data_IF_743229616942
#
_entry.id   IF_743229616942
#
_cell.length_a   1.000
_cell.length_b   1.000
_cell.length_c   1.000
_cell.angle_alpha   90.00
_cell.angle_beta   90.00
_cell.angle_gamma   90.00
#
_symmetry.space_group_name_H-M   'P 1'
#
loop_
_entity.id
_entity.type
_entity.pdbx_description
1 polymer ?
#
# COMPACT_ATOMS: atom_id res chain seq x y z
N UNK A 1 12.76 13.75 -7.85
CA UNK A 1 14.36 13.64 -8.14
C UNK A 1 15.04 12.04 -7.73
N UNK A 2 15.79 11.43 -8.64
CA UNK A 2 16.68 10.48 -8.50
C UNK A 2 17.81 10.24 -8.22
N UNK A 3 18.57 9.93 -7.09
CA UNK A 3 20.49 10.02 -6.94
C UNK A 3 20.11 11.39 -6.40
N UNK A 4 19.09 12.08 -5.09
CA UNK A 4 19.49 12.99 -5.07
C UNK A 4 19.57 12.92 -3.23
N UNK A 5 20.12 13.94 -2.83
CA UNK A 5 19.92 14.00 -1.31
C UNK A 5 18.59 13.78 -0.75
N UNK A 6 18.44 12.89 0.52
CA UNK A 6 17.09 12.97 1.01
C UNK A 6 16.19 14.14 1.01
N UNK A 7 15.05 14.14 1.23
CA UNK A 7 14.25 15.74 1.01
C UNK A 7 14.23 16.13 2.38
N UNK A 8 13.84 17.22 2.59
CA UNK A 8 14.10 18.35 3.91
C UNK A 8 13.14 19.56 3.54
N UNK A 9 12.34 19.32 3.16
CA UNK A 9 10.75 20.17 3.35
C UNK A 9 11.10 21.27 2.15
N UNK A 10 11.81 21.09 1.21
CA UNK A 10 12.22 21.83 0.25
C UNK A 10 11.08 22.38 -1.01
N UNK A 11 9.83 21.09 -0.73
CA UNK A 11 8.23 21.03 -1.04
C UNK A 11 7.52 22.11 -1.06
N UNK A 12 8.03 22.62 0.51
CA UNK A 12 7.45 23.79 1.30
C UNK A 12 7.58 25.20 0.47
N UNK A 13 8.79 25.12 -0.10
CA UNK A 13 9.23 26.72 -0.63
C UNK A 13 8.52 26.06 -2.21
N UNK A 14 8.88 25.55 -2.67
CA UNK A 14 8.98 25.21 -4.17
C UNK A 14 8.14 23.74 -4.31
N UNK A 15 6.81 24.50 -4.76
CA UNK A 15 5.70 23.27 -4.56
C UNK A 15 5.95 22.47 -5.95
N UNK A 16 6.96 22.79 -7.05
CA UNK A 16 7.26 22.24 -8.15
C UNK A 16 7.68 20.94 -8.26
N UNK A 17 8.56 20.82 -7.06
CA UNK A 17 9.49 19.82 -6.39
C UNK A 17 8.51 18.81 -5.31
N UNK A 18 7.80 17.94 -6.78
CA UNK A 18 6.83 16.94 -6.51
C UNK A 18 7.07 15.69 -5.23
N UNK A 19 8.37 15.26 -6.10
CA UNK A 19 8.89 13.97 -5.34
C UNK A 19 10.30 13.73 -5.47
N UNK A 20 10.48 12.94 -4.39
CA UNK A 20 12.41 12.11 -4.48
C UNK A 20 12.10 10.66 -4.62
N UNK A 21 13.29 10.01 -4.33
CA UNK A 21 13.49 8.74 -4.73
C UNK A 21 14.08 8.77 -3.05
N UNK A 22 15.53 8.80 -2.85
CA UNK A 22 16.25 8.60 -1.80
C UNK A 22 15.81 7.97 -0.97
N UNK A 23 15.55 6.44 -1.45
CA UNK A 23 15.40 5.15 -1.05
C UNK A 23 15.97 4.20 -1.73
N UNK A 24 15.90 2.94 -1.58
CA UNK A 24 15.30 1.66 -2.56
C UNK A 24 14.59 1.54 -3.05
N UNK A 25 14.27 2.17 -4.37
CA UNK A 25 13.26 1.95 -4.75
C UNK A 25 12.79 0.34 -4.99
N UNK A 26 11.67 0.42 -5.77
CA UNK A 26 11.05 -0.84 -6.49
C UNK A 26 12.07 -1.35 -7.54
N UNK A 27 12.96 -0.37 -8.52
CA UNK A 27 13.65 -0.79 -9.34
C UNK A 27 14.49 -2.14 -8.52
N UNK A 28 15.40 -1.57 -7.51
CA UNK A 28 16.23 -3.33 -7.09
C UNK A 28 15.68 -4.26 -7.13
N UNK A 29 14.49 -4.60 -7.33
CA UNK A 29 14.17 -5.93 -7.48
C UNK A 29 14.71 -6.57 -9.02
N UNK A 30 14.64 -5.93 -9.43
CA UNK A 30 14.90 -5.69 -10.77
C UNK A 30 16.80 -7.29 -11.26
N UNK A 31 17.63 -6.43 -9.93
CA UNK A 31 19.22 -6.90 -10.24
C UNK A 31 19.43 -7.22 -8.85
N UNK A 32 18.75 -6.93 -7.94
CA UNK A 32 19.62 -6.93 -6.48
C UNK A 32 18.47 -8.16 -5.53
N UNK A 33 19.58 -9.92 -5.48
CA UNK A 33 18.99 -10.54 -4.30
C UNK A 33 19.05 -10.75 -3.21
N UNK A 34 20.18 -9.80 -2.46
CA UNK A 34 20.06 -9.44 -0.70
C UNK A 34 18.92 -8.16 -0.31
N UNK A 35 18.24 -7.59 -0.97
CA UNK A 35 17.61 -6.76 -0.44
C UNK A 35 16.26 -7.44 -0.12
N UNK A 36 15.90 -6.91 1.22
CA UNK A 36 14.45 -7.70 1.55
C UNK A 36 13.36 -6.32 1.56
N UNK A 37 12.52 -6.45 0.71
CA UNK A 37 12.00 -5.34 0.49
C UNK A 37 10.49 -5.08 1.47
N UNK A 38 9.65 -6.64 1.69
CA UNK A 38 8.87 -6.45 2.39
C UNK A 38 9.46 -6.04 3.91
N UNK A 39 10.62 -6.59 4.85
CA UNK A 39 11.33 -5.36 5.68
C UNK A 39 11.32 -4.30 5.53
N UNK A 40 11.79 -3.79 4.70
CA UNK A 40 12.32 -2.61 4.54
C UNK A 40 10.81 -1.43 4.07
N UNK A 41 9.61 -2.16 3.07
CA UNK A 41 8.21 -1.10 3.05
C UNK A 41 7.85 -1.24 4.81
N UNK A 42 8.41 -1.70 5.41
CA UNK A 42 7.58 -1.44 7.12
C UNK A 42 8.78 -0.47 7.71
N UNK A 43 9.87 -0.72 7.33
CA UNK A 43 10.81 -0.37 8.16
C UNK A 43 10.82 1.57 7.35
N UNK A 44 10.31 1.95 5.92
CA UNK A 44 10.37 3.01 5.44
C UNK A 44 9.56 3.89 6.32
N UNK A 45 8.63 3.59 6.39
CA UNK A 45 7.65 4.51 6.87
C UNK A 45 7.86 5.52 8.49
N UNK A 46 8.58 5.18 9.11
CA UNK A 46 9.46 5.50 10.51
C UNK A 46 10.38 6.25 10.37
N UNK A 47 11.42 6.01 9.05
CA UNK A 47 13.00 6.66 8.60
C UNK A 47 12.30 7.63 7.53
N UNK A 48 12.20 7.48 6.50
CA UNK A 48 12.60 7.98 5.44
C UNK A 48 11.27 8.47 4.86
N UNK A 49 10.12 8.55 5.23
CA UNK A 49 9.21 8.79 4.69
C UNK A 49 8.66 9.74 5.87
N UNK A 50 9.38 10.19 6.97
CA UNK A 50 9.84 11.02 7.58
C UNK A 50 10.18 12.35 7.34
N UNK A 51 10.62 12.21 5.97
CA UNK A 51 11.87 13.27 5.40
C UNK A 51 10.93 14.19 4.90
N UNK A 52 9.75 13.40 4.13
CA UNK A 52 9.00 13.87 3.19
C UNK A 52 8.40 12.46 2.13
N UNK A 53 7.85 13.08 0.79
CA UNK A 53 6.96 12.30 -0.38
C UNK A 53 8.50 11.54 -0.47
N UNK A 54 7.89 10.19 -1.35
CA UNK A 54 9.00 9.45 -1.88
C UNK A 54 8.27 8.79 -3.51
N UNK A 55 9.01 8.76 -4.63
CA UNK A 55 8.72 7.89 -5.60
C UNK A 55 9.37 6.64 -5.43
N UNK A 56 8.39 5.92 -4.88
CA UNK A 56 8.94 4.19 -4.74
C UNK A 56 8.68 3.46 -6.15
N UNK A 57 7.70 3.72 -6.96
CA UNK A 57 7.41 3.10 -8.44
C UNK A 57 7.07 1.63 -8.05
N UNK A 58 5.67 1.41 -6.92
CA UNK A 58 4.85 0.55 -6.46
C UNK A 58 3.52 0.63 -7.65
N UNK A 59 3.13 -0.94 -7.66
CA UNK A 59 2.18 -1.23 -8.64
C UNK A 59 2.75 -2.70 -9.36
N UNK A 60 3.37 -3.05 -8.81
CA UNK A 60 3.98 -4.22 -9.26
C UNK A 60 3.14 -5.45 -10.09
N UNK A 61 3.22 -6.18 -10.90
CA UNK A 61 1.87 -7.21 -11.29
C UNK A 61 2.14 -8.60 -11.29
N UNK A 62 3.50 -8.37 -11.08
CA UNK A 62 4.16 -10.00 -10.65
C UNK A 62 4.75 -10.19 -9.38
N UNK A 63 3.78 -10.75 -8.87
CA UNK A 63 3.84 -10.55 -6.68
C UNK A 63 4.92 -12.09 -6.34
N UNK A 64 5.77 -12.54 -5.99
CA UNK A 64 6.19 -13.75 -5.88
C UNK A 64 6.73 -13.60 -4.07
N UNK A 65 6.33 -14.72 -3.77
CA UNK A 65 6.80 -14.71 -1.99
C UNK A 65 8.39 -15.15 -2.09
N UNK A 66 8.90 -15.67 -0.60
CA UNK A 66 10.65 -15.54 -0.61
C UNK A 66 11.00 -16.52 -1.18
N UNK A 67 10.34 -17.46 -1.42
CA UNK A 67 10.83 -18.50 -2.20
C UNK A 67 11.32 -18.71 -3.73
N UNK A 68 9.73 -18.00 -4.29
CA UNK A 68 9.70 -18.35 -5.51
C UNK A 68 10.29 -16.80 -6.26
N UNK A 69 10.48 -15.39 -5.23
CA UNK A 69 11.23 -14.12 -5.95
C UNK A 69 12.36 -14.71 -6.71
N UNK A 70 12.72 -13.81 -7.50
CA UNK A 70 14.05 -13.79 -8.44
C UNK A 70 14.29 -12.76 -8.83
N UNK A 71 15.66 -12.28 -8.88
CA UNK A 71 16.07 -10.73 -9.77
C UNK A 71 15.91 -11.18 -11.41
N UNK A 72 14.82 -10.56 -11.93
CA UNK A 72 14.84 -10.97 -13.12
C UNK A 72 14.83 -9.47 -14.10
N UNK A 73 16.00 -9.26 -14.94
CA UNK A 73 16.09 -7.66 -15.09
C UNK A 73 15.18 -7.48 -16.15
N UNK A 74 14.92 -8.12 -17.07
CA UNK A 74 14.07 -8.10 -18.47
C UNK A 74 12.23 -7.94 -17.87
N UNK A 75 12.04 -8.83 -16.98
CA UNK A 75 10.87 -8.80 -16.41
C UNK A 75 10.97 -9.04 -14.85
N UNK A 76 11.02 -7.81 -14.40
CA UNK A 76 10.73 -8.37 -12.58
C UNK A 76 9.60 -8.44 -12.28
N UNK A 77 9.57 -9.08 -10.98
CA UNK A 77 8.35 -9.58 -10.13
C UNK A 77 8.63 -8.66 -8.35
N UNK A 78 7.61 -8.22 -7.83
CA UNK A 78 7.69 -7.85 -6.68
C UNK A 78 8.31 -8.63 -5.22
N UNK A 79 8.88 -8.47 -4.21
CA UNK A 79 8.76 -9.10 -3.30
C UNK A 79 7.29 -8.62 -2.44
N UNK A 80 6.80 -10.22 -2.14
CA UNK A 80 5.88 -9.73 -1.26
C UNK A 80 4.21 -10.52 -1.89
N UNK A 81 3.03 -10.26 -1.55
CA UNK A 81 1.91 -10.06 -2.02
C UNK A 81 1.60 -9.35 -2.93
N UNK A 82 0.62 -9.30 -3.35
CA UNK A 82 -0.62 -8.92 -4.74
C UNK A 82 -1.21 -7.56 -3.82
N UNK A 83 -1.55 -7.86 -2.41
CA UNK A 83 -1.94 -7.03 -1.49
C UNK A 83 -1.07 -6.49 -1.01
N UNK A 84 -0.01 -6.46 -0.45
CA UNK A 84 1.16 -6.32 -0.06
C UNK A 84 1.66 -5.16 -1.53
N UNK A 85 1.54 -4.75 -2.65
CA UNK A 85 1.86 -3.92 -3.22
C UNK A 85 0.59 -2.82 -3.70
N UNK A 86 -0.86 -3.62 -3.63
CA UNK A 86 -1.82 -2.92 -3.19
C UNK A 86 -1.71 -1.61 -1.89
N UNK A 87 -0.85 -2.04 -0.72
CA UNK A 87 -1.39 -1.32 0.26
C UNK A 87 -0.16 0.18 0.37
N UNK A 88 0.85 -0.14 -0.74
CA UNK A 88 1.50 0.99 -0.59
C UNK A 88 1.45 1.82 -1.53
N UNK A 89 0.47 2.00 -2.23
CA UNK A 89 -0.08 3.69 -2.57
C UNK A 89 -1.43 4.02 -1.75
N UNK A 90 -1.51 3.82 -0.29
CA UNK A 90 -1.83 4.32 0.81
C UNK A 90 -0.72 4.20 1.67
N UNK A 91 -0.01 3.18 2.05
CA UNK A 91 1.38 3.30 3.05
C UNK A 91 1.81 4.70 2.39
N UNK A 92 2.84 4.20 1.59
CA UNK A 92 3.58 5.51 1.24
C UNK A 92 3.01 6.74 0.38
N UNK A 93 3.49 7.72 1.28
CA UNK A 93 2.95 9.33 0.57
C UNK A 93 3.73 9.85 -0.71
N UNK A 94 2.93 9.77 -2.17
CA UNK A 94 3.63 9.94 -3.27
C UNK A 94 2.20 11.39 -3.97
N UNK A 95 2.69 12.32 -3.83
CA UNK A 95 1.87 13.44 -4.88
C UNK A 95 1.95 12.90 -6.09
N UNK A 96 3.20 11.94 -6.77
CA UNK A 96 3.41 11.71 -8.26
C UNK A 96 3.55 9.83 -8.03
N UNK A 97 2.63 9.29 -7.88
CA UNK A 97 2.50 7.72 -8.15
C UNK A 97 2.54 7.38 -9.75
N UNK A 98 3.13 6.21 -9.32
CA UNK A 98 3.32 5.41 -10.64
C UNK A 98 2.37 3.99 -11.00
N UNK A 99 1.91 3.46 -11.89
CA UNK A 99 2.41 2.21 -12.04
C UNK A 99 3.24 1.36 -12.43
N UNK A 100 4.20 0.78 -12.39
CA UNK A 100 5.57 0.75 -12.42
C UNK A 100 5.53 -0.67 -13.59
N UNK A 101 4.34 -1.52 -13.52
CA UNK A 101 4.53 -2.76 -14.50
C UNK A 101 4.17 -2.56 -16.28
N UNK A 102 4.13 -3.67 -16.83
CA UNK A 102 3.73 -3.41 -18.01
C UNK A 102 2.53 -3.05 -18.05
N UNK A 103 1.56 -2.37 -19.34
CA UNK A 103 0.30 -2.77 -19.63
C UNK A 103 -0.66 -3.47 -19.82
N UNK A 104 0.09 -4.62 -20.16
CA UNK A 104 -0.18 -5.60 -20.48
C UNK A 104 -0.63 -6.78 -19.03
N UNK A 105 0.57 -6.52 -18.08
CA UNK A 105 0.35 -7.40 -16.97
C UNK A 105 -1.43 -6.32 -16.33
N UNK A 106 -1.11 -5.07 -16.35
CA UNK A 106 -2.21 -4.31 -15.76
C UNK A 106 -3.74 -4.80 -16.76
N UNK A 107 -3.85 -5.53 -17.90
CA UNK A 107 -5.01 -5.65 -18.22
C UNK A 107 -5.24 -6.92 -17.78
N UNK A 108 -4.59 -7.77 -17.44
CA UNK A 108 -4.93 -9.53 -17.20
C UNK A 108 -5.26 -9.38 -15.88
N UNK A 109 -5.33 -8.37 -14.89
CA UNK A 109 -5.56 -8.24 -13.51
C UNK A 109 -6.50 -7.03 -13.70
N UNK A 110 -7.13 -6.85 -14.32
CA UNK A 110 -8.33 -5.18 -14.06
C UNK A 110 -8.92 -5.27 -13.02
N UNK A 111 -9.40 -5.81 -12.14
CA UNK A 111 -9.95 -5.83 -10.71
C UNK A 111 -8.73 -4.97 -9.71
N UNK A 112 -7.96 -5.11 -9.64
CA UNK A 112 -6.61 -4.96 -8.89
C UNK A 112 -6.20 -3.42 -9.58
N UNK A 113 -6.29 -3.37 -10.75
CA UNK A 113 -5.76 -2.04 -11.76
C UNK A 113 -6.90 -1.00 -11.61
N UNK A 114 -8.17 -1.38 -11.31
CA UNK A 114 -9.10 -0.70 -10.71
C UNK A 114 -9.39 0.23 -9.79
N UNK A 115 -8.61 -0.50 -8.78
CA UNK A 115 -8.45 -0.72 -7.58
C UNK A 115 -7.53 0.49 -6.97
N UNK A 116 -6.15 -0.04 -7.68
CA UNK A 116 -5.13 1.16 -7.48
C UNK A 116 -5.33 2.31 -8.00
N UNK A 117 -5.77 2.19 -9.11
CA UNK A 117 -6.46 3.90 -10.31
C UNK A 117 -7.43 4.61 -9.58
N UNK A 118 -7.97 4.20 -8.48
CA UNK A 118 -8.99 4.76 -7.56
C UNK A 118 -8.39 5.00 -6.33
N UNK A 119 -7.64 5.01 -5.71
CA UNK A 119 -6.30 5.87 -4.98
C UNK A 119 -6.40 6.97 -5.60
N UNK A 120 -6.57 8.12 -4.86
CA UNK A 120 -5.77 9.65 -4.67
C UNK A 120 -4.32 9.58 -4.59
N UNK A 121 -3.75 10.44 -4.98
CA UNK A 121 -2.55 10.57 -4.71
C UNK A 121 -2.05 11.71 -3.93
N UNK A 122 -3.27 12.51 -3.10
CA UNK A 122 -3.61 13.00 -2.02
C UNK A 122 -4.17 13.09 -1.34
N UNK A 123 -3.97 13.23 0.08
CA UNK A 123 -4.60 13.06 1.32
C UNK A 123 -4.90 14.25 1.71
N UNK A 124 -6.42 14.32 2.68
CA UNK A 124 -6.28 15.44 3.20
C UNK A 124 -6.08 15.41 4.95
N UNK A 125 -5.90 14.12 5.84
CA UNK A 125 -5.68 13.81 7.06
C UNK A 125 -5.07 12.19 6.79
N UNK A 126 -4.09 12.33 7.54
CA UNK A 126 -3.32 10.70 8.07
C UNK A 126 -3.58 10.38 9.32
N UNK A 127 -4.12 9.18 9.22
CA UNK A 127 -3.99 8.32 10.91
C UNK A 127 -2.99 7.37 11.24
N UNK A 128 -1.99 7.33 11.61
CA UNK A 128 -1.13 6.18 11.94
C UNK A 128 -1.98 5.50 12.77
N UNK A 129 -2.10 3.90 12.61
CA UNK A 129 -3.47 2.46 13.18
C UNK A 129 -2.55 1.84 14.19
N UNK A 130 -1.24 1.17 13.90
CA UNK A 130 -0.64 0.57 14.24
C UNK A 130 0.66 0.37 13.34
N UNK A 131 1.97 0.54 14.45
CA UNK A 131 2.99 -0.13 13.91
C UNK A 131 4.00 -0.71 14.80
N UNK A 132 4.94 -1.21 13.41
CA UNK A 132 6.41 -1.79 14.67
C UNK A 132 7.25 -1.92 13.51
N UNK A 133 8.45 -0.92 14.03
CA UNK A 133 9.64 -0.26 12.83
C UNK A 133 10.20 -1.92 12.32
N UNK A 134 9.96 -1.97 10.78
CA UNK A 134 10.50 -3.30 10.33
C UNK A 134 9.69 -4.84 10.82
N UNK A 135 8.32 -4.60 11.65
CA UNK A 135 7.66 -5.44 11.35
C UNK A 135 6.61 -5.66 10.76
N UNK A 136 5.69 -4.55 10.69
CA UNK A 136 4.99 -3.78 9.78
C UNK A 136 4.25 -1.76 10.14
N UNK A 137 3.58 -1.87 9.68
CA UNK A 137 2.77 -0.72 9.13
C UNK A 137 1.40 -0.56 8.93
N UNK A 138 0.59 0.26 9.41
CA UNK A 138 -0.88 0.54 8.90
C UNK A 138 -1.14 1.82 9.04
N UNK A 139 -1.78 2.42 8.51
CA UNK A 139 -2.43 3.79 8.24
C UNK A 139 -4.20 3.91 7.58
N UNK A 140 -4.38 4.84 8.32
CA UNK A 140 -5.79 5.66 7.45
C UNK A 140 -5.70 6.96 6.52
N UNK A 141 -5.91 7.12 5.74
CA UNK A 141 -6.04 8.52 4.97
C UNK A 141 -7.02 8.78 4.48
N UNK A 142 -7.76 10.17 4.86
CA UNK A 142 -8.89 10.83 4.33
C UNK A 142 -8.91 11.72 2.98
N UNK A 143 -9.75 11.29 2.08
CA UNK A 143 -9.80 12.76 1.35
C UNK A 143 -11.26 12.86 0.68
N UNK A 144 -11.86 14.30 1.47
CA UNK A 144 -13.38 14.51 1.61
C UNK A 144 -13.66 13.90 2.38
N UNK A 145 -14.51 12.75 2.09
CA UNK A 145 -15.38 12.01 2.92
C UNK A 145 -14.69 10.65 3.02
N UNK A 146 -13.80 10.35 1.91
CA UNK A 146 -13.63 8.75 1.42
C UNK A 146 -12.54 8.56 2.46
N UNK A 147 -12.38 7.44 3.40
CA UNK A 147 -11.00 6.43 4.06
C UNK A 147 -10.45 5.61 2.67
N UNK A 148 -9.62 5.65 3.33
CA UNK A 148 -8.43 4.61 2.30
C UNK A 148 -7.39 4.14 3.60
N UNK A 149 -7.51 2.80 3.79
CA UNK A 149 -7.33 2.47 5.02
C UNK A 149 -5.68 0.89 4.69
N UNK A 150 -5.10 0.59 5.30
CA UNK A 150 -4.17 -0.27 4.39
C UNK A 150 -3.53 -0.61 6.01
N UNK A 151 -2.63 -2.01 5.34
CA UNK A 151 -1.66 -2.18 6.55
C UNK A 151 -1.23 -3.58 5.85
N UNK A 152 0.53 -3.65 6.07
CA UNK A 152 0.98 -4.97 5.43
C UNK A 152 2.20 -5.06 6.59
N UNK A 153 2.77 -6.41 6.03
CA UNK A 153 4.12 -6.40 7.13
C UNK A 153 4.90 -7.04 6.83
N UNK A 154 6.00 -7.33 6.94
CA UNK A 154 7.22 -8.28 6.67
C UNK A 154 6.83 -9.43 6.54
N UNK A 155 7.80 -10.41 6.36
CA UNK A 155 7.78 -12.20 6.11
C UNK A 155 7.29 -12.89 7.25
N UNK A 156 6.67 -12.36 8.09
CA UNK A 156 6.26 -13.07 9.54
C UNK A 156 4.44 -12.74 9.41
N UNK A 157 3.93 -13.40 9.03
CA UNK A 157 2.38 -13.67 8.52
C UNK A 157 1.82 -12.94 10.15
N UNK A 158 0.81 -12.66 9.69
CA UNK A 158 0.20 -11.86 11.39
C UNK A 158 -1.77 -11.53 11.25
N UNK A 159 -2.17 -12.01 12.30
CA UNK A 159 -3.79 -11.07 11.81
C UNK A 159 -3.70 -9.75 12.96
N UNK A 160 -4.85 -8.76 11.88
CA UNK A 160 -5.11 -7.65 12.52
C UNK A 160 -6.30 -7.32 12.79
N UNK A 161 -6.21 -6.58 13.52
CA UNK A 161 -7.49 -5.94 14.17
C UNK A 161 -7.53 -4.49 14.04
N UNK A 162 -8.43 -3.70 13.50
CA UNK A 162 -8.67 -2.34 13.26
C UNK A 162 -9.62 -1.50 13.49
N UNK A 163 -10.09 -0.99 14.74
CA UNK A 163 -11.02 -0.46 15.52
C UNK A 163 -11.47 1.03 14.35
N UNK A 164 -12.45 1.09 13.58
CA UNK A 164 -12.94 2.33 12.93
C UNK A 164 -13.45 3.22 13.73
N UNK A 165 -12.62 3.91 14.71
CA UNK A 165 -12.91 4.77 15.37
C UNK A 165 -13.16 6.45 15.01
N UNK A 166 -12.46 6.62 13.82
CA UNK A 166 -12.19 7.90 13.53
C UNK A 166 -13.28 8.10 12.52
N UNK A 167 -13.75 7.26 11.86
CA UNK A 167 -15.06 7.39 10.88
C UNK A 167 -16.05 8.42 11.76
N UNK A 168 -16.77 9.48 11.10
CA UNK A 168 -17.69 10.38 11.16
C UNK A 168 -18.99 9.47 11.85
N UNK A 169 -19.28 10.14 12.90
CA UNK A 169 -20.67 9.40 13.99
C UNK A 169 -21.89 9.31 13.03
N UNK A 170 -23.13 8.60 13.07
CA UNK A 170 -24.04 8.63 12.96
C UNK A 170 -24.31 8.13 11.06
N UNK A 171 -22.83 8.30 10.19
CA UNK A 171 -22.41 7.75 9.14
C UNK A 171 -22.11 6.33 8.76
N UNK A 172 -22.75 6.03 7.54
CA UNK A 172 -22.63 4.41 6.96
C UNK A 172 -21.79 4.32 5.85
N UNK A 173 -20.79 3.43 5.75
CA UNK A 173 -20.20 3.66 4.75
C UNK A 173 -19.81 2.50 3.88
N UNK A 174 -19.97 2.72 2.58
CA UNK A 174 -19.55 1.32 1.64
C UNK A 174 -18.10 0.90 1.71
N UNK A 175 -17.80 -0.43 1.81
CA UNK A 175 -16.53 -1.00 1.98
C UNK A 175 -15.95 -2.01 1.32
N UNK A 176 -14.89 -1.61 0.45
CA UNK A 176 -14.46 -2.18 -0.48
C UNK A 176 -12.99 -2.88 0.03
N UNK A 177 -12.79 -4.00 0.42
CA UNK A 177 -11.60 -4.55 0.96
C UNK A 177 -11.11 -5.41 -0.12
N UNK A 178 -9.55 -5.33 -0.03
CA UNK A 178 -8.78 -6.22 -0.62
C UNK A 178 -7.97 -6.53 0.33
N UNK A 179 -7.59 -8.15 0.67
CA UNK A 179 -7.34 -9.13 1.28
C UNK A 179 -6.39 -9.90 0.57
N UNK A 180 -5.12 -10.45 1.66
CA UNK A 180 -4.55 -11.89 1.10
C UNK A 180 -5.61 -12.68 0.78
N UNK A 181 -4.94 -13.94 -0.21
CA UNK A 181 -6.18 -15.24 -0.09
C UNK A 181 -5.27 -16.07 0.50
N UNK A 182 -6.33 -16.89 0.64
CA UNK A 182 -6.35 -18.36 1.73
C UNK A 182 -4.83 -19.05 1.21
N UNK A 183 -4.40 -18.43 0.08
CA UNK A 183 -3.29 -19.44 -0.55
C UNK A 183 -1.80 -18.16 -1.02
N UNK A 184 -2.21 -17.51 -0.44
CA UNK A 184 -1.15 -16.29 -0.54
C UNK A 184 0.11 -16.78 -0.18
N UNK A 185 0.88 -17.09 0.57
CA UNK A 185 1.37 -18.06 1.75
C UNK A 185 2.47 -18.28 0.07
N UNK A 186 1.43 -19.65 -0.62
CA UNK A 186 2.04 -20.71 -1.84
C UNK A 186 2.50 -19.54 -3.12
N UNK A 187 0.95 -18.89 -3.42
CA UNK A 187 0.94 -17.99 -4.76
C UNK A 187 0.77 -16.56 -4.15
N UNK A 188 2.17 -15.87 -4.07
CA UNK A 188 1.61 -14.63 -3.98
C UNK A 188 0.67 -13.54 -4.74
N UNK A 189 0.21 -14.03 -5.54
CA UNK A 189 -0.91 -13.24 -6.40
C UNK A 189 -2.19 -13.64 -6.08
N UNK A 190 -2.30 -14.44 -4.93
CA UNK A 190 -3.49 -14.84 -4.13
C UNK A 190 -4.16 -13.73 -3.61
N UNK A 191 -5.68 -13.28 -3.90
CA UNK A 191 -6.00 -12.01 -3.05
C UNK A 191 -7.29 -12.41 -2.72
N UNK A 192 -8.71 -12.02 -1.69
CA UNK A 192 -9.93 -11.73 -2.06
C UNK A 192 -10.53 -9.88 -1.94
N UNK A 193 -11.73 -10.20 -3.16
CA UNK A 193 -11.82 -8.76 -3.12
C UNK A 193 -13.37 -8.96 -1.53
N UNK A 194 -13.60 -8.38 -0.84
CA UNK A 194 -15.01 -8.51 -0.02
C UNK A 194 -15.72 -7.17 0.18
N UNK A 195 -16.82 -7.02 -0.61
CA UNK A 195 -17.72 -5.97 -0.24
C UNK A 195 -18.45 -6.00 0.75
N UNK A 196 -18.59 -4.79 1.50
CA UNK A 196 -19.81 -4.52 3.00
C UNK A 196 -19.99 -3.25 3.10
N UNK A 197 -20.31 -3.10 4.15
CA UNK A 197 -20.47 -1.79 5.13
C UNK A 197 -20.12 -1.95 6.28
N UNK A 198 -19.77 -0.34 7.00
CA UNK A 198 -19.16 -0.13 8.09
C UNK A 198 -19.81 1.17 8.63
N UNK A 199 -19.84 0.89 10.12
CA UNK A 199 -19.90 2.37 10.82
C UNK A 199 -18.67 2.34 11.62
N UNK A 200 -19.06 3.52 12.20
CA UNK A 200 -17.90 4.19 13.44
C UNK A 200 -17.76 3.31 14.84
N UNK A 201 -16.47 2.50 14.57
CA UNK A 201 -16.22 1.46 16.15
C UNK A 201 -16.40 0.21 15.23
N UNK A 202 -16.93 0.24 13.87
CA UNK A 202 -17.19 -1.13 13.52
C UNK A 202 -15.26 -2.06 13.63
N UNK A 203 -15.07 -2.84 13.48
CA UNK A 203 -13.64 -3.92 13.47
C UNK A 203 -13.78 -4.52 12.43
N UNK A 204 -12.58 -4.28 11.94
CA UNK A 204 -11.88 -4.70 11.20
C UNK A 204 -11.00 -5.79 11.04
N UNK A 205 -11.16 -6.96 10.66
CA UNK A 205 -10.36 -8.26 11.02
C UNK A 205 -9.98 -9.07 9.68
N UNK A 206 -8.45 -9.43 9.71
CA UNK A 206 -8.22 -10.09 8.91
C UNK A 206 -6.53 -10.62 9.15
N UNK A 207 -6.36 -11.64 8.12
CA UNK A 207 -4.90 -12.07 7.96
C UNK A 207 -4.09 -11.77 6.88
N UNK A 208 -2.96 -11.35 7.17
CA UNK A 208 -2.04 -11.28 6.92
C UNK A 208 -0.52 -12.42 6.06
N UNK A 209 -0.46 -12.68 5.17
CA UNK A 209 0.26 -13.52 4.83
C UNK A 209 1.78 -13.42 4.98
N UNK A 210 2.89 -13.95 4.91
CA UNK A 210 4.49 -13.80 4.77
C UNK A 210 4.43 -12.49 4.00
N UNK A 211 4.83 -11.09 3.93
CA UNK A 211 4.91 -10.04 2.79
C UNK A 211 3.78 -9.63 2.18
N UNK A 212 2.70 -9.77 3.48
CA UNK A 212 1.24 -10.05 2.94
C UNK A 212 0.90 -8.34 3.27
N UNK A 213 -0.13 -7.60 3.18
CA UNK A 213 -0.99 -6.95 3.22
C UNK A 213 -2.40 -6.56 2.75
N UNK A 214 -3.10 -5.56 2.90
CA UNK A 214 -4.50 -5.53 2.85
C UNK A 214 -4.50 -3.63 2.89
N UNK A 215 -5.81 -3.45 1.79
CA UNK A 215 -6.34 -2.28 1.63
C UNK A 215 -7.70 -2.27 1.87
N UNK A 216 -8.21 -1.22 2.16
CA UNK A 216 -9.80 -0.80 2.17
C UNK A 216 -10.08 0.39 1.54
N UNK A 217 -11.25 0.74 0.50
CA UNK A 217 -11.47 1.99 0.56
C UNK A 217 -12.97 2.18 1.27
N UNK A 218 -13.26 2.91 2.26
CA UNK A 218 -14.59 3.02 2.58
C UNK A 218 -15.19 4.39 2.29
N UNK A 219 -16.41 4.65 1.37
CA UNK A 219 -16.82 5.55 0.58
C UNK A 219 -18.12 5.91 1.61
N UNK A 220 -18.80 7.02 2.00
CA UNK A 220 -19.73 7.28 2.58
C UNK A 220 -21.42 6.96 1.72
N UNK A 221 -22.05 6.51 2.45
CA UNK A 221 -23.47 5.93 1.86
C UNK A 221 -24.42 7.39 1.98
N UNK A 222 -24.76 7.99 1.13
CA UNK A 222 -25.34 9.24 1.10
C UNK A 222 -27.45 8.81 1.45
N UNK A 223 -27.75 9.52 2.10
CA UNK A 223 -28.95 8.77 2.41
C UNK A 223 -29.81 8.90 1.17
N UNK A 224 -30.76 8.15 0.77
CA UNK A 224 -31.76 7.97 -0.36
C UNK A 224 -32.32 9.45 0.12
N UNK A 225 -32.62 10.14 -1.31
CA UNK A 225 -33.23 11.11 -0.55
C UNK A 225 -34.77 10.84 -0.49
#
# INVERSE_FOLDING_TARGET
FHGAYKPTGLQRTYPNVVNFEGVFGLEQLKWTEYKDMPVYDVTMPFIRMLAGPMDYTEGAMRNANKKNWRAVYSKPMSQGTRCHQLALYVLLESPFLMLCDDPTAYEQEKECTDFMASIPTTFDETIALDGKVGEYASVARRKGDTWYICGMNNWSARQFSVPLTFLKEGTKYSSTLMVDGINASRDATDYKKIAGTATRGTIINGEMAEGGGWVMILEPIKPRP
#
